data_IF_620953484240
#
_entry.id   IF_620953484240
#
_cell.length_a   1.000
_cell.length_b   1.000
_cell.length_c   1.000
_cell.angle_alpha   90.00
_cell.angle_beta   90.00
_cell.angle_gamma   90.00
#
_symmetry.space_group_name_H-M   'P 1'
#
loop_
_entity.id
_entity.type
_entity.pdbx_description
1 polymer ?
#
# COMPACT_ATOMS: atom_id res chain seq x y z
N UNK A 1 -7.37 4.26 -12.60
CA UNK A 1 -6.36 3.97 -14.36
C UNK A 1 -6.66 2.45 -14.32
N UNK A 2 -7.13 1.86 -15.56
CA UNK A 2 -6.39 0.14 -15.48
C UNK A 2 -5.49 -0.14 -16.66
N UNK A 3 -4.96 -1.24 -16.54
CA UNK A 3 -3.65 -1.32 -17.83
C UNK A 3 -3.76 -3.02 -17.77
N UNK A 4 -4.13 -3.87 -18.57
CA UNK A 4 -4.41 -5.04 -19.44
C UNK A 4 -3.15 -5.87 -19.84
N UNK A 5 -3.14 -6.73 -20.11
CA UNK A 5 -1.88 -7.76 -20.42
C UNK A 5 -0.77 -7.46 -19.74
N UNK A 6 -0.74 -7.26 -18.50
CA UNK A 6 0.70 -7.29 -17.97
C UNK A 6 0.95 -8.56 -17.54
N UNK A 7 1.92 -9.99 -17.44
CA UNK A 7 2.08 -10.65 -16.86
C UNK A 7 2.58 -10.89 -15.90
N UNK A 8 1.67 -11.74 -15.34
CA UNK A 8 3.13 -11.70 -13.69
C UNK A 8 4.35 -12.40 -14.12
N UNK A 9 5.34 -11.88 -12.88
CA UNK A 9 6.44 -12.14 -13.41
C UNK A 9 7.51 -12.40 -11.95
N UNK A 10 8.16 -13.06 -11.50
CA UNK A 10 9.79 -12.81 -10.47
C UNK A 10 10.22 -11.46 -11.04
N UNK A 11 10.45 -11.06 -9.83
CA UNK A 11 11.25 -9.91 -9.70
C UNK A 11 12.53 -10.17 -10.92
N UNK A 12 12.91 -8.89 -12.22
CA UNK A 12 13.97 -9.14 -12.52
C UNK A 12 15.25 -8.05 -12.53
N UNK A 13 15.79 -7.72 -13.65
CA UNK A 13 17.19 -7.56 -13.44
C UNK A 13 16.64 -5.81 -13.41
N UNK A 14 15.12 -5.06 -14.08
CA UNK A 14 14.94 -3.93 -14.25
C UNK A 14 13.98 -3.79 -13.23
N UNK A 15 13.17 -4.69 -12.28
CA UNK A 15 12.64 -4.27 -11.15
C UNK A 15 13.96 -3.90 -9.99
N UNK A 16 14.71 -4.90 -10.21
CA UNK A 16 15.73 -4.71 -9.08
C UNK A 16 16.40 -3.73 -9.58
N UNK A 17 16.78 -2.75 -10.88
CA UNK A 17 17.56 -1.39 -10.94
C UNK A 17 16.71 -0.14 -10.32
N UNK A 18 15.41 -0.54 -10.57
CA UNK A 18 14.61 0.32 -10.02
C UNK A 18 14.35 0.72 -8.16
N UNK A 19 14.32 -0.69 -7.52
CA UNK A 19 14.25 -0.85 -6.35
C UNK A 19 15.79 -0.21 -5.61
N UNK A 20 17.05 -0.38 -6.04
CA UNK A 20 18.23 -0.26 -6.10
C UNK A 20 18.52 1.20 -6.48
N UNK A 21 17.72 2.14 -7.13
CA UNK A 21 17.81 3.85 -7.24
C UNK A 21 16.87 4.22 -6.24
N UNK A 22 15.86 3.63 -6.00
CA UNK A 22 15.12 3.83 -4.65
C UNK A 22 15.43 3.85 -3.32
N UNK A 23 16.52 3.12 -2.87
CA UNK A 23 16.94 2.78 -1.52
C UNK A 23 18.54 3.94 -1.69
N UNK A 24 18.91 4.25 -2.75
CA UNK A 24 20.17 5.26 -2.92
C UNK A 24 19.61 6.57 -2.36
N UNK A 25 18.33 6.85 -3.77
CA UNK A 25 17.95 8.06 -2.90
C UNK A 25 16.75 8.41 -1.69
N UNK A 26 16.56 6.91 -1.17
CA UNK A 26 16.32 7.22 0.16
C UNK A 26 16.62 7.54 1.32
N UNK A 27 18.34 6.65 1.14
CA UNK A 27 19.52 7.04 2.14
C UNK A 27 20.17 8.09 1.98
N UNK A 28 20.01 8.67 0.90
CA UNK A 28 20.12 10.39 0.60
C UNK A 28 19.55 11.41 1.15
N UNK A 29 17.95 11.22 1.45
CA UNK A 29 17.24 11.38 2.28
C UNK A 29 17.34 11.31 3.80
N UNK A 30 17.47 10.08 3.87
CA UNK A 30 17.44 9.28 5.43
C UNK A 30 18.61 9.89 5.93
N UNK A 31 19.36 10.34 5.76
CA UNK A 31 20.85 11.09 6.04
C UNK A 31 20.66 12.48 6.86
N UNK A 32 19.37 12.78 6.37
CA UNK A 32 19.52 14.73 6.61
C UNK A 32 17.81 14.22 7.74
N UNK A 33 17.37 13.68 6.90
CA UNK A 33 15.67 13.89 7.47
C UNK A 33 15.14 12.39 7.69
N UNK A 34 15.01 12.23 9.51
CA UNK A 34 14.00 11.17 9.79
C UNK A 34 12.98 10.78 9.14
N UNK A 35 12.34 9.81 9.29
CA UNK A 35 11.19 8.85 8.54
C UNK A 35 9.98 9.82 9.29
N UNK A 36 10.23 10.40 9.90
CA UNK A 36 8.60 11.19 10.95
C UNK A 36 8.91 12.42 10.44
N UNK A 37 10.22 13.41 10.24
CA UNK A 37 9.94 14.33 9.64
C UNK A 37 10.08 14.54 8.50
N UNK A 38 9.86 13.47 7.31
CA UNK A 38 9.43 14.25 5.75
C UNK A 38 7.71 14.22 5.82
N UNK A 39 7.71 15.36 5.54
CA UNK A 39 6.69 16.28 5.18
C UNK A 39 5.68 15.29 4.38
N UNK A 40 5.84 14.49 3.50
CA UNK A 40 4.65 13.65 2.72
C UNK A 40 4.78 12.73 3.62
N UNK A 41 5.56 12.25 4.31
CA UNK A 41 4.77 10.76 5.23
C UNK A 41 4.09 11.33 6.34
N UNK A 42 4.64 13.20 6.95
CA UNK A 42 3.46 13.80 7.85
C UNK A 42 1.77 13.80 7.32
N UNK A 43 2.20 14.75 6.28
CA UNK A 43 0.67 14.54 5.28
C UNK A 43 -0.13 13.17 5.09
N UNK A 44 0.31 11.90 4.49
CA UNK A 44 -0.07 10.84 4.41
C UNK A 44 -1.00 10.27 6.28
N UNK A 45 0.19 10.96 7.77
CA UNK A 45 -0.91 10.26 8.87
C UNK A 45 -1.82 10.78 8.68
N UNK A 46 -1.67 12.09 8.43
CA UNK A 46 -3.08 12.84 8.49
C UNK A 46 -4.19 12.39 7.68
N UNK A 47 -3.82 12.52 5.95
CA UNK A 47 -5.11 11.61 5.70
C UNK A 47 -5.60 10.56 6.13
N UNK A 48 -4.51 9.12 6.76
CA UNK A 48 -5.44 8.31 7.66
C UNK A 48 -6.07 8.73 9.13
N UNK A 49 -5.35 9.85 9.76
CA UNK A 49 -6.13 10.13 10.71
C UNK A 49 -7.48 10.29 10.04
N UNK A 50 -7.62 11.28 9.26
CA UNK A 50 -8.82 11.89 9.09
C UNK A 50 -10.12 10.73 8.29
N UNK A 51 -9.72 9.46 8.23
CA UNK A 51 -10.62 8.44 7.82
C UNK A 51 -11.02 7.58 9.35
N UNK A 52 -9.90 7.95 10.66
CA UNK A 52 -10.15 7.18 11.56
C UNK A 52 -9.03 6.12 12.14
N UNK A 53 -8.02 6.13 10.89
CA UNK A 53 -6.67 5.27 11.26
C UNK A 53 -6.08 5.85 12.30
N UNK A 54 -5.75 4.85 12.80
CA UNK A 54 -4.50 4.83 14.10
C UNK A 54 -3.34 5.03 13.48
N UNK A 55 -2.09 6.22 13.63
CA UNK A 55 -1.27 5.93 13.08
C UNK A 55 -0.10 4.83 13.61
N UNK A 56 -0.29 4.54 14.75
CA UNK A 56 0.86 3.75 15.37
C UNK A 56 0.34 2.17 14.82
N UNK A 57 -0.96 1.49 14.71
CA UNK A 57 -1.31 0.67 13.92
C UNK A 57 -1.31 0.46 12.52
N UNK A 58 -1.77 1.16 11.68
CA UNK A 58 -1.58 1.63 10.48
C UNK A 58 -0.66 2.48 9.63
N UNK A 59 0.23 1.37 9.25
CA UNK A 59 1.20 2.81 8.87
C UNK A 59 1.04 2.43 6.84
N UNK A 60 0.91 3.87 6.55
CA UNK A 60 1.11 3.82 4.66
C UNK A 60 2.39 2.86 4.46
N UNK A 61 1.76 2.44 2.99
CA UNK A 61 3.52 1.52 2.27
C UNK A 61 4.48 2.66 1.90
N UNK A 62 4.38 3.83 2.23
CA UNK A 62 5.72 4.86 2.05
C UNK A 62 6.22 5.17 2.96
N UNK A 63 5.54 5.04 4.64
CA UNK A 63 6.41 5.32 5.68
C UNK A 63 7.31 4.13 5.80
N UNK A 64 6.31 2.56 5.62
CA UNK A 64 7.01 1.20 6.28
C UNK A 64 7.59 1.19 5.05
N UNK A 65 8.43 1.09 3.54
CA UNK A 65 9.24 1.38 2.57
C UNK A 65 10.29 1.88 3.02
N UNK A 66 10.22 3.30 3.98
CA UNK A 66 11.23 4.26 4.36
C UNK A 66 11.71 3.62 5.68
N UNK A 67 11.34 2.81 6.51
CA UNK A 67 11.70 2.25 7.84
C UNK A 67 12.54 1.05 7.20
N UNK A 68 12.71 0.27 6.49
CA UNK A 68 12.95 -0.49 5.91
C UNK A 68 14.36 -0.20 5.16
N UNK A 69 14.56 0.96 4.23
CA UNK A 69 16.25 1.45 4.11
C UNK A 69 17.00 0.34 4.25
N UNK A 70 17.28 0.64 5.84
CA UNK A 70 18.37 0.03 6.25
C UNK A 70 18.78 -1.61 6.37
N UNK A 71 17.71 -2.41 5.77
CA UNK A 71 17.22 -3.75 5.50
C UNK A 71 17.33 -4.01 4.39
N UNK A 72 17.27 -3.24 3.47
CA UNK A 72 16.53 -3.06 2.12
C UNK A 72 14.90 -3.19 1.70
N UNK A 73 14.61 -2.65 0.84
CA UNK A 73 13.00 -3.14 0.33
C UNK A 73 13.18 -4.47 -0.57
N UNK A 74 11.67 -4.57 -0.23
CA UNK A 74 11.24 -6.37 -0.56
C UNK A 74 11.64 -6.07 -2.25
N UNK A 75 12.23 -7.51 -2.40
CA UNK A 75 11.73 -7.65 -3.67
C UNK A 75 10.67 -8.81 -3.53
N UNK A 76 9.87 -8.37 -4.40
CA UNK A 76 8.03 -9.77 -4.08
C UNK A 76 7.99 -9.88 -5.41
N UNK A 77 7.89 -8.81 -6.48
CA UNK A 77 7.41 -9.41 -7.70
C UNK A 77 7.73 -8.24 -8.54
N UNK A 78 7.66 -8.71 -10.12
CA UNK A 78 8.02 -7.33 -10.71
C UNK A 78 7.10 -6.19 -10.53
N UNK A 79 5.74 -6.46 -10.79
CA UNK A 79 5.30 -5.32 -10.60
C UNK A 79 5.02 -4.37 -8.64
N UNK A 80 5.42 -5.35 -7.80
CA UNK A 80 5.29 -4.68 -6.50
C UNK A 80 6.80 -4.04 -6.31
N UNK A 81 7.76 -4.63 -6.81
CA UNK A 81 8.92 -4.00 -7.01
C UNK A 81 8.86 -2.38 -7.34
N UNK A 82 8.29 -2.50 -8.71
CA UNK A 82 8.18 -1.37 -9.09
C UNK A 82 7.28 -0.19 -8.52
N UNK A 83 6.16 -0.79 -8.30
CA UNK A 83 5.52 0.46 -7.45
C UNK A 83 6.22 0.62 -6.38
N UNK A 84 7.01 0.09 -5.79
CA UNK A 84 7.59 0.01 -4.27
C UNK A 84 8.90 1.44 -4.50
N UNK A 85 9.77 0.82 -5.72
CA UNK A 85 10.72 1.67 -6.02
C UNK A 85 9.73 2.97 -6.70
N UNK A 86 8.64 3.19 -7.45
CA UNK A 86 7.76 4.39 -7.93
C UNK A 86 7.74 5.04 -6.33
N UNK A 87 6.99 4.62 -4.89
CA UNK A 87 6.31 4.74 -3.80
C UNK A 87 7.80 5.75 -3.18
N UNK A 88 8.90 5.43 -3.03
CA UNK A 88 10.02 5.76 -2.64
C UNK A 88 10.52 7.22 -3.10
N UNK A 89 10.45 6.89 -4.64
CA UNK A 89 10.95 8.27 -5.64
C UNK A 89 10.37 9.16 -5.39
N UNK A 90 8.93 8.78 -5.19
CA UNK A 90 7.74 10.70 -5.69
C UNK A 90 7.39 10.40 -4.26
N UNK A 91 7.53 10.12 -3.01
CA UNK A 91 6.99 10.06 -1.69
C UNK A 91 5.81 9.87 -1.92
N UNK A 92 5.07 8.86 -2.46
CA UNK A 92 3.87 8.64 -2.58
C UNK A 92 3.28 7.18 -1.56
N UNK A 93 2.46 6.87 -1.08
CA UNK A 93 2.06 5.49 -1.55
C UNK A 93 1.13 5.08 -2.38
N UNK A 94 2.04 3.95 -3.45
CA UNK A 94 1.48 3.80 -4.15
C UNK A 94 0.95 1.96 -4.22
N UNK A 95 0.26 1.16 -4.69
CA UNK A 95 -0.54 -0.08 -4.65
C UNK A 95 -1.01 -0.37 -5.84
N UNK A 96 -1.43 -1.59 -6.23
CA UNK A 96 -2.30 -2.32 -7.50
C UNK A 96 -2.98 -3.60 -6.95
N UNK A 97 -3.86 -3.58 -7.59
CA UNK A 97 -4.73 -4.55 -7.82
C UNK A 97 -4.85 -5.31 -8.68
N UNK A 98 -5.61 -6.56 -8.69
CA UNK A 98 -6.10 -8.00 -9.60
C UNK A 98 -6.83 -8.06 -10.42
N UNK A 99 -7.68 -6.94 -11.21
CA UNK A 99 -8.82 -6.69 -11.68
C UNK A 99 -9.70 -7.82 -11.86
N UNK A 100 -8.93 -8.80 -12.52
CA UNK A 100 -9.77 -10.24 -13.32
C UNK A 100 -10.01 -10.65 -11.71
N UNK A 101 -9.90 -10.67 -10.65
CA UNK A 101 -10.07 -10.95 -9.53
C UNK A 101 -11.75 -10.31 -8.66
N UNK A 102 -11.69 -9.09 -9.07
CA UNK A 102 -13.35 -8.07 -8.89
C UNK A 102 -14.45 -8.46 -9.56
N UNK A 103 -15.04 -8.56 -8.85
CA UNK A 103 -16.35 -8.66 -9.23
C UNK A 103 -17.27 -7.20 -9.53
N UNK A 104 -17.63 -7.11 -10.82
CA UNK A 104 -17.59 -5.58 -11.20
C UNK A 104 -16.56 -4.54 -11.27
N UNK A 105 -17.01 -3.62 -10.44
CA UNK A 105 -15.99 -1.83 -10.78
C UNK A 105 -15.33 -1.70 -9.54
N UNK A 106 -14.50 -1.77 -9.49
CA UNK A 106 -13.52 -1.07 -8.11
C UNK A 106 -14.21 0.48 -7.54
N UNK A 107 -14.49 -0.04 -6.35
CA UNK A 107 -15.32 1.51 -6.09
C UNK A 107 -14.58 2.09 -4.92
N UNK A 108 -13.90 3.30 -4.84
CA UNK A 108 -13.51 3.86 -3.12
C UNK A 108 -14.35 4.69 -3.07
N UNK A 109 -14.43 4.59 -1.37
CA UNK A 109 -15.90 4.78 -0.41
C UNK A 109 -15.16 5.12 0.85
N UNK A 110 -15.77 5.57 1.37
CA UNK A 110 -16.30 5.24 2.80
C UNK A 110 -17.65 4.59 3.46
N UNK A 111 -16.89 3.43 4.77
CA UNK A 111 -17.33 2.42 4.56
C UNK A 111 -18.94 2.95 5.78
N UNK A 112 -20.04 1.94 5.59
CA UNK A 112 -20.37 2.36 6.72
C UNK A 112 -20.61 1.10 7.88
N UNK A 113 -19.53 0.37 7.49
CA UNK A 113 -19.38 -0.34 8.59
C UNK A 113 -20.50 -1.96 8.95
N UNK A 114 -21.11 -2.01 7.64
CA UNK A 114 -21.55 -3.27 6.87
C UNK A 114 -21.23 -3.75 5.56
N UNK A 115 -19.99 -3.32 5.05
CA UNK A 115 -19.31 -3.93 4.61
C UNK A 115 -18.52 -5.43 4.34
N UNK A 116 -18.47 -6.31 4.13
CA UNK A 116 -17.75 -7.28 4.56
C UNK A 116 -16.70 -7.87 4.09
N UNK A 117 -15.62 -8.20 4.92
CA UNK A 117 -13.94 -8.32 4.60
C UNK A 117 -13.75 -9.99 4.94
N UNK A 118 -13.16 -10.88 3.84
CA UNK A 118 -12.75 -11.63 4.00
C UNK A 118 -11.17 -11.39 4.67
N UNK A 119 -10.43 -11.43 6.07
CA UNK A 119 -9.04 -11.49 6.50
C UNK A 119 -8.70 -12.39 7.22
N UNK A 120 -7.88 -13.27 7.32
CA UNK A 120 -6.82 -13.99 8.18
C UNK A 120 -6.67 -13.62 8.95
N UNK A 121 -6.89 -14.42 10.55
CA UNK A 121 -6.40 -14.06 11.92
C UNK A 121 -6.10 -15.19 12.38
N UNK A 122 -4.74 -15.83 13.20
CA UNK A 122 -4.47 -16.70 13.48
C UNK A 122 -4.43 -17.96 12.17
N UNK A 123 -4.18 -18.00 11.33
CA UNK A 123 -4.10 -18.85 10.23
C UNK A 123 -5.64 -19.28 9.17
N UNK A 124 -6.82 -18.71 9.64
CA UNK A 124 -8.02 -18.90 9.79
C UNK A 124 -9.06 -18.04 9.12
N UNK A 125 -9.38 -18.40 8.18
CA UNK A 125 -10.36 -17.09 7.58
C UNK A 125 -11.28 -16.56 8.13
N UNK A 126 -11.30 -15.07 8.74
CA UNK A 126 -12.22 -14.85 9.67
C UNK A 126 -13.22 -13.31 9.02
N UNK A 127 -14.18 -13.29 8.86
CA UNK A 127 -14.95 -11.87 8.20
C UNK A 127 -15.05 -10.79 9.40
N UNK A 128 -14.72 -10.05 8.81
CA UNK A 128 -14.43 -8.30 9.34
C UNK A 128 -15.75 -7.49 9.08
N UNK A 129 -16.12 -6.51 9.90
CA UNK A 129 -16.60 -5.41 9.26
C UNK A 129 -15.47 -4.01 8.97
N UNK A 130 -15.20 -3.04 8.22
CA UNK A 130 -14.52 -1.80 8.18
C UNK A 130 -15.27 -1.19 9.19
N UNK A 131 -14.33 -0.44 9.97
CA UNK A 131 -15.15 0.85 11.03
C UNK A 131 -15.81 1.58 10.14
N UNK A 132 -17.14 2.35 10.52
CA UNK A 132 -17.64 3.59 9.71
C UNK A 132 -16.96 4.22 9.41
N UNK A 133 -16.85 5.12 8.40
CA UNK A 133 -15.91 6.23 7.75
C UNK A 133 -14.61 5.76 7.41
N UNK A 134 -14.22 4.62 7.69
CA UNK A 134 -12.75 3.97 7.20
C UNK A 134 -12.75 3.99 5.80
N UNK A 135 -11.82 4.32 5.17
CA UNK A 135 -11.53 4.48 3.51
C UNK A 135 -11.31 2.97 2.97
N UNK A 136 -11.86 2.67 2.12
CA UNK A 136 -11.90 1.40 1.64
C UNK A 136 -12.26 1.11 0.07
N UNK A 137 -11.60 0.06 -0.50
CA UNK A 137 -11.78 -0.51 -1.96
C UNK A 137 -12.42 -1.18 -1.52
N UNK A 138 -13.75 -1.27 -2.68
CA UNK A 138 -14.63 -2.91 -2.77
C UNK A 138 -15.20 -2.72 -4.00
N UNK A 139 -15.47 -4.23 -4.26
CA UNK A 139 -16.31 -4.64 -5.21
C UNK A 139 -17.56 -4.40 -5.33
N UNK A 140 -18.52 -5.60 -5.91
CA UNK A 140 -20.09 -5.69 -6.01
C UNK A 140 -20.36 -6.37 -4.75
N UNK A 141 -19.00 -7.34 -4.06
CA UNK A 141 -19.41 -8.13 -3.21
C UNK A 141 -18.47 -7.95 -2.00
N UNK A 142 -17.41 -7.61 -1.91
CA UNK A 142 -16.67 -7.53 -0.55
C UNK A 142 -16.04 -6.21 -0.50
N UNK A 143 -15.16 -5.90 0.61
CA UNK A 143 -13.88 -4.95 0.74
C UNK A 143 -13.33 -5.33 0.05
N UNK A 144 -12.47 -5.47 -0.61
CA UNK A 144 -10.82 -5.57 -1.24
C UNK A 144 -9.75 -5.30 -1.02
N UNK A 145 -9.93 -4.28 -0.12
CA UNK A 145 -8.82 -3.24 0.28
C UNK A 145 -8.72 -2.38 1.21
N UNK A 146 -8.29 -2.09 3.11
CA UNK A 146 -8.94 -1.31 4.02
C UNK A 146 -7.98 -0.24 4.15
N UNK A 147 -8.01 0.85 4.47
CA UNK A 147 -7.47 1.81 4.97
C UNK A 147 -6.46 1.96 4.15
N UNK A 148 -6.29 1.76 2.31
CA UNK A 148 -5.63 1.81 1.74
C UNK A 148 -4.40 1.07 1.55
N UNK A 149 -4.50 0.02 2.21
CA UNK A 149 -3.40 -1.04 2.74
C UNK A 149 -4.03 -2.04 2.53
N UNK A 150 -2.77 -2.84 2.12
CA UNK A 150 -2.77 -4.35 1.69
C UNK A 150 -2.94 -5.55 2.84
N UNK A 151 -4.19 -6.22 2.55
CA UNK A 151 -4.35 -7.36 3.10
C UNK A 151 -3.07 -7.53 4.40
#
# INVERSE_FOLDING_TARGET
>A
MTVTNIPPGPSDSISEAFLSSAEASAKAVLAQTPVNSIPHVAQWKEAYKAFGAKPKKTMNSLEALLRRIDTGLPRVNRLTDIYNAISIKHQIPLGGEDLDKYNGSPVLKLTTGSEQFDTKSGGEVVVECPTPGEAIWCDDNEVTCRRWNWR
#
